data_IF_012139470500
#
_entry.id   IF_012139470500
#
_cell.length_a   1.000
_cell.length_b   1.000
_cell.length_c   1.000
_cell.angle_alpha   90.00
_cell.angle_beta   90.00
_cell.angle_gamma   90.00
#
_symmetry.space_group_name_H-M   'P 1'
#
loop_
_entity.id
_entity.type
_entity.pdbx_description
1 polymer ?
#
# COMPACT_ATOMS: atom_id res chain seq x y z
N UNK A 1 -2.56 -22.77 12.72
CA UNK A 1 -2.76 -22.42 13.99
C UNK A 1 -2.12 -23.64 14.55
N UNK A 2 -2.45 -25.31 14.91
CA UNK A 2 -1.59 -25.72 15.41
C UNK A 2 -0.12 -25.78 15.33
N UNK A 3 0.16 -26.16 14.19
CA UNK A 3 1.40 -26.15 13.72
C UNK A 3 1.99 -25.23 14.61
N UNK A 4 1.47 -24.12 14.18
CA UNK A 4 2.17 -22.74 15.03
C UNK A 4 2.18 -22.86 16.44
N UNK A 5 1.93 -23.38 17.43
CA UNK A 5 1.96 -23.73 18.64
C UNK A 5 0.97 -22.79 19.38
N UNK A 6 0.09 -22.55 18.39
CA UNK A 6 -1.13 -21.70 18.82
C UNK A 6 -2.14 -22.87 20.16
N UNK A 7 -2.68 -22.73 21.69
CA UNK A 7 -3.07 -23.76 22.45
C UNK A 7 -4.42 -23.70 21.88
N UNK A 8 -4.95 -25.85 22.04
CA UNK A 8 -6.00 -25.72 21.46
C UNK A 8 -7.56 -25.28 21.50
N UNK A 9 -7.69 -24.43 23.11
CA UNK A 9 -9.14 -23.92 23.69
C UNK A 9 -8.36 -22.37 22.49
N UNK A 10 -7.30 -21.31 22.54
CA UNK A 10 -7.44 -20.23 21.61
C UNK A 10 -7.93 -20.33 20.20
N UNK A 11 -7.51 -21.86 19.66
CA UNK A 11 -8.04 -22.00 18.10
C UNK A 11 -9.18 -22.52 17.75
N UNK A 12 -9.96 -23.29 19.16
CA UNK A 12 -11.44 -23.76 18.86
C UNK A 12 -12.44 -22.16 19.20
N UNK A 13 -12.06 -21.34 19.97
CA UNK A 13 -12.81 -20.33 19.88
C UNK A 13 -12.45 -18.84 18.96
N UNK A 14 -11.11 -19.67 17.95
CA UNK A 14 -10.90 -18.79 17.01
C UNK A 14 -12.06 -19.17 15.56
N UNK A 15 -11.87 -20.48 15.52
CA UNK A 15 -12.47 -21.63 14.56
C UNK A 15 -13.89 -21.06 14.88
N UNK A 16 -14.85 -21.18 16.29
CA UNK A 16 -15.97 -21.03 16.19
C UNK A 16 -16.45 -19.90 16.04
N UNK A 17 -15.80 -18.57 15.59
CA UNK A 17 -15.81 -17.49 15.01
C UNK A 17 -15.80 -17.55 13.55
N UNK A 18 -15.11 -18.75 13.26
CA UNK A 18 -14.93 -18.48 11.69
C UNK A 18 -15.74 -19.48 11.40
N UNK A 19 -16.68 -20.22 11.68
CA UNK A 19 -17.13 -21.63 11.13
C UNK A 19 -18.84 -21.08 10.98
N UNK A 20 -18.96 -20.71 12.34
CA UNK A 20 -20.52 -20.65 13.32
C UNK A 20 -21.21 -19.58 12.55
N UNK A 21 -20.75 -18.73 11.51
CA UNK A 21 -21.37 -17.62 11.03
C UNK A 21 -22.50 -17.52 10.19
N UNK A 22 -23.64 -17.01 9.79
CA UNK A 22 -24.28 -16.77 9.02
C UNK A 22 -24.83 -15.72 8.72
N UNK A 23 -24.58 -15.44 7.43
CA UNK A 23 -24.66 -13.95 6.64
C UNK A 23 -26.18 -13.65 6.26
N UNK A 24 -26.59 -12.48 5.98
CA UNK A 24 -28.22 -12.28 5.52
C UNK A 24 -27.47 -10.95 4.71
N UNK A 25 -27.95 -10.25 3.28
CA UNK A 25 -27.45 -9.27 2.29
C UNK A 25 -29.04 -8.59 2.50
N UNK A 26 -28.53 -7.05 2.97
CA UNK A 26 -30.09 -6.53 3.04
C UNK A 26 -30.07 -6.01 1.40
N UNK A 27 -30.91 -6.59 0.45
CA UNK A 27 -31.76 -6.35 -0.66
C UNK A 27 -32.99 -5.24 -0.23
N UNK A 28 -33.22 -4.12 -1.26
CA UNK A 28 -33.86 -2.78 -0.87
C UNK A 28 -34.39 -2.53 1.04
N UNK A 29 -33.27 -3.04 1.91
CA UNK A 29 -34.01 -2.57 3.26
C UNK A 29 -34.29 -3.51 3.71
N UNK A 30 -34.71 -4.95 2.94
CA UNK A 30 -34.60 -5.71 3.68
C UNK A 30 -33.67 -7.08 3.48
N UNK A 31 -33.92 -7.91 4.66
CA UNK A 31 -32.84 -9.04 4.79
C UNK A 31 -32.82 -10.02 4.23
N UNK A 32 -32.04 -11.00 3.29
CA UNK A 32 -32.43 -12.00 2.49
C UNK A 32 -32.10 -13.00 3.83
N UNK A 33 -32.94 -14.34 2.93
CA UNK A 33 -32.79 -15.95 3.66
C UNK A 33 -31.16 -15.51 4.31
N UNK A 34 -31.16 -16.40 5.12
CA UNK A 34 -29.44 -16.44 5.97
C UNK A 34 -28.78 -17.38 5.13
N UNK A 35 -27.61 -17.61 5.24
CA UNK A 35 -26.65 -18.17 4.19
C UNK A 35 -24.91 -18.78 4.67
N UNK A 36 -24.80 -19.53 5.16
CA UNK A 36 -23.24 -19.75 5.38
C UNK A 36 -22.32 -19.98 4.46
N UNK A 37 -21.55 -18.74 4.61
CA UNK A 37 -20.48 -18.52 4.13
C UNK A 37 -19.20 -20.45 4.05
N UNK A 38 -18.99 -20.36 2.51
CA UNK A 38 -18.03 -21.47 2.34
C UNK A 38 -16.37 -21.05 2.29
N UNK A 39 -16.08 -19.86 2.14
CA UNK A 39 -15.16 -19.66 1.80
C UNK A 39 -15.26 -17.79 2.40
N UNK A 40 -13.78 -17.43 2.48
CA UNK A 40 -13.56 -15.76 3.26
C UNK A 40 -14.02 -15.56 4.49
N UNK A 41 -13.22 -14.86 5.58
CA UNK A 41 -12.82 -14.20 6.46
C UNK A 41 -14.45 -12.41 6.90
N UNK A 42 -15.16 -12.35 7.51
CA UNK A 42 -15.88 -11.05 7.83
C UNK A 42 -14.86 -9.77 7.56
N UNK A 43 -15.08 -9.28 6.54
CA UNK A 43 -14.92 -7.35 6.42
C UNK A 43 -15.49 -6.83 7.49
N UNK A 44 -14.41 -6.26 8.12
CA UNK A 44 -15.06 -4.93 9.44
C UNK A 44 -14.80 -5.83 10.50
N UNK A 45 -14.50 -7.45 10.65
CA UNK A 45 -13.99 -8.03 11.95
C UNK A 45 -12.84 -7.74 12.25
N UNK A 46 -12.24 -7.53 13.43
CA UNK A 46 -11.10 -7.01 13.49
C UNK A 46 -9.79 -8.44 13.77
N UNK A 47 -10.72 -9.79 13.95
CA UNK A 47 -9.83 -10.62 13.44
C UNK A 47 -9.64 -10.96 12.03
N UNK A 48 -10.54 -10.62 11.43
CA UNK A 48 -10.05 -11.38 10.19
C UNK A 48 -8.85 -11.12 9.42
N UNK A 49 -7.78 -10.11 9.40
CA UNK A 49 -6.69 -8.84 8.97
C UNK A 49 -5.66 -10.69 10.17
N UNK A 50 -5.77 -10.72 10.85
CA UNK A 50 -4.75 -11.66 11.99
C UNK A 50 -4.44 -12.55 11.41
N UNK A 51 -6.05 -13.39 10.79
CA UNK A 51 -6.29 -14.91 10.22
C UNK A 51 -5.99 -14.39 8.81
N UNK A 52 -5.98 -13.58 8.32
CA UNK A 52 -5.00 -13.56 6.40
C UNK A 52 -3.96 -13.44 6.89
N UNK A 53 -2.93 -12.85 7.68
CA UNK A 53 -1.70 -12.24 7.64
C UNK A 53 -1.20 -14.24 8.59
N UNK A 54 -1.80 -14.69 8.94
CA UNK A 54 -1.23 -16.34 9.14
C UNK A 54 -1.47 -17.59 8.44
N UNK A 55 -2.56 -17.09 7.41
CA UNK A 55 -2.68 -17.55 5.80
C UNK A 55 -1.55 -17.48 4.86
N UNK A 56 -0.85 -16.04 5.11
CA UNK A 56 -0.01 -15.66 4.25
C UNK A 56 1.24 -15.78 4.09
N UNK A 57 1.55 -16.26 6.00
CA UNK A 57 2.26 -16.23 6.45
C UNK A 57 3.42 -17.80 5.92
N UNK A 58 1.92 -18.80 5.54
CA UNK A 58 2.41 -20.15 5.41
C UNK A 58 2.57 -19.97 3.59
N UNK A 59 2.11 -19.02 3.12
CA UNK A 59 3.12 -18.45 1.78
C UNK A 59 4.12 -17.95 1.69
N UNK A 60 4.47 -17.19 2.65
CA UNK A 60 5.90 -16.67 3.50
C UNK A 60 7.07 -18.04 3.71
N UNK A 61 6.42 -18.78 4.41
CA UNK A 61 7.05 -19.93 4.91
C UNK A 61 7.25 -20.96 3.48
N UNK A 62 6.61 -21.30 2.46
CA UNK A 62 6.72 -21.90 1.18
C UNK A 62 8.08 -21.38 0.08
N UNK A 63 8.00 -20.03 0.20
CA UNK A 63 9.02 -19.43 -0.45
C UNK A 63 9.97 -19.40 0.21
N UNK A 64 10.25 -19.17 1.24
CA UNK A 64 11.60 -19.22 2.69
C UNK A 64 12.19 -20.94 2.48
N UNK A 65 11.32 -21.84 2.43
CA UNK A 65 11.67 -22.98 2.35
C UNK A 65 12.37 -23.34 0.74
N UNK A 66 11.70 -22.81 -0.54
CA UNK A 66 12.18 -23.00 -1.57
C UNK A 66 13.51 -22.18 -1.63
N UNK A 67 13.80 -21.13 -1.16
CA UNK A 67 15.55 -20.71 -1.04
C UNK A 67 16.31 -20.94 -0.34
N UNK A 68 16.06 -21.93 0.98
CA UNK A 68 16.99 -22.76 1.93
C UNK A 68 17.57 -23.72 1.12
N UNK A 69 16.46 -24.09 -0.20
CA UNK A 69 16.89 -25.03 -1.42
C UNK A 69 17.67 -24.90 -1.83
N UNK A 70 17.28 -23.36 -2.52
CA UNK A 70 18.22 -23.02 -3.15
C UNK A 70 17.29 -23.07 -4.33
N UNK A 71 16.48 -23.30 -4.86
CA UNK A 71 14.93 -23.62 -5.52
C UNK A 71 14.63 -22.19 -5.99
N UNK A 72 14.76 -21.27 -4.96
CA UNK A 72 14.63 -19.80 -5.60
C UNK A 72 15.50 -18.93 -4.92
N UNK A 73 16.16 -17.65 -5.59
CA UNK A 73 16.84 -16.83 -5.26
C UNK A 73 16.38 -15.00 -5.12
N UNK A 74 16.44 -14.71 -4.43
CA UNK A 74 16.04 -13.43 -3.88
C UNK A 74 16.95 -11.83 -4.76
N UNK A 75 16.60 -10.99 -4.40
CA UNK A 75 17.92 -10.26 -4.78
C UNK A 75 18.37 -9.37 -3.38
N UNK A 76 19.53 -9.21 -3.93
CA UNK A 76 20.36 -8.66 -3.03
C UNK A 76 20.89 -7.12 -3.47
N UNK A 77 20.76 -6.12 -2.31
CA UNK A 77 20.79 -5.13 -2.54
C UNK A 77 22.78 -4.42 -2.59
N UNK A 78 22.95 -4.94 -1.76
CA UNK A 78 24.80 -5.29 -1.85
C UNK A 78 25.41 -6.18 -0.71
N UNK A 79 26.88 -6.11 -0.95
CA UNK A 79 27.15 -7.77 -1.00
C UNK A 79 27.29 -7.64 0.94
N UNK A 80 27.03 -8.74 1.31
CA UNK A 80 26.43 -8.86 3.20
C UNK A 80 25.36 -8.26 3.16
N UNK A 81 24.29 -7.79 2.53
CA UNK A 81 23.17 -7.61 2.86
C UNK A 81 22.09 -8.71 2.67
N UNK A 82 21.23 -8.75 3.36
CA UNK A 82 20.33 -9.81 3.52
C UNK A 82 19.48 -10.17 2.02
N UNK A 83 19.20 -11.29 1.58
CA UNK A 83 18.37 -11.60 0.35
C UNK A 83 16.72 -11.56 0.49
N UNK A 84 16.27 -11.10 -0.22
CA UNK A 84 14.74 -10.26 -0.62
C UNK A 84 14.05 -11.07 -1.13
N UNK A 85 13.47 -12.06 -1.21
CA UNK A 85 12.78 -13.06 -2.26
C UNK A 85 11.11 -13.13 -2.16
N UNK A 86 10.75 -12.11 -0.93
CA UNK A 86 9.07 -11.62 -1.15
C UNK A 86 8.97 -10.34 0.09
N UNK A 87 8.00 -9.72 -0.74
CA UNK A 87 7.18 -8.68 0.16
C UNK A 87 6.44 -9.14 0.07
N UNK A 88 5.02 -9.22 1.29
CA UNK A 88 3.93 -8.78 1.50
C UNK A 88 3.33 -7.95 2.26
N UNK A 89 2.12 -7.44 1.69
CA UNK A 89 1.19 -6.11 2.53
C UNK A 89 -0.18 -6.44 2.38
N UNK A 90 -0.75 -7.26 3.07
CA UNK A 90 -2.35 -7.41 3.20
C UNK A 90 -2.14 -8.21 1.21
N UNK A 91 -2.89 -8.11 0.34
CA UNK A 91 -3.47 -8.45 -0.71
C UNK A 91 -2.36 -8.30 -2.25
N UNK A 92 -1.67 -6.97 -1.40
CA UNK A 92 -0.37 -6.31 -2.59
C UNK A 92 1.19 -7.42 -2.22
N UNK A 93 1.76 -8.57 -3.03
CA UNK A 93 2.71 -9.07 -2.64
C UNK A 93 3.56 -9.12 -3.64
N UNK A 94 4.85 -9.13 -3.53
CA UNK A 94 5.85 -8.90 -4.55
C UNK A 94 6.64 -10.07 -4.32
N UNK A 95 7.17 -11.02 -5.37
CA UNK A 95 8.15 -11.77 -5.62
C UNK A 95 9.20 -11.57 -6.32
N UNK A 96 10.39 -11.77 -5.86
CA UNK A 96 11.83 -11.77 -6.71
C UNK A 96 12.33 -13.43 -6.90
N UNK A 97 12.85 -13.26 -8.11
CA UNK A 97 13.06 -14.58 -8.28
C UNK A 97 14.25 -14.46 -9.56
N UNK A 98 15.01 -15.13 -10.09
CA UNK A 98 15.75 -15.45 -11.21
C UNK A 98 14.98 -15.55 -12.39
N UNK A 99 15.18 -14.99 -13.24
CA UNK A 99 14.36 -14.99 -14.71
C UNK A 99 15.16 -16.13 -15.39
N UNK A 100 14.81 -17.17 -14.89
CA UNK A 100 15.02 -18.16 -15.69
C UNK A 100 13.28 -19.72 -15.74
N UNK A 101 13.67 -20.24 -16.63
CA UNK A 101 12.48 -21.55 -16.45
C UNK A 101 12.54 -22.02 -15.30
N UNK A 102 13.32 -22.56 -14.34
CA UNK A 102 13.33 -23.31 -12.91
C UNK A 102 13.02 -23.08 -11.87
N UNK A 103 12.95 -21.31 -11.59
CA UNK A 103 12.62 -20.01 -10.80
C UNK A 103 10.96 -20.16 -11.04
N UNK A 104 10.76 -19.52 -12.29
CA UNK A 104 9.50 -19.51 -12.79
C UNK A 104 8.15 -20.83 -12.46
N UNK A 105 8.83 -22.33 -12.50
CA UNK A 105 8.37 -23.07 -12.21
C UNK A 105 8.13 -23.19 -10.74
N UNK A 106 8.98 -22.86 -10.08
CA UNK A 106 8.80 -22.67 -8.59
C UNK A 106 8.45 -22.27 -7.59
N UNK A 107 8.01 -20.88 -8.59
CA UNK A 107 7.00 -20.13 -8.25
C UNK A 107 5.47 -20.40 -8.72
N UNK A 108 5.43 -21.01 -9.85
CA UNK A 108 4.00 -21.65 -10.24
C UNK A 108 3.59 -22.54 -8.95
N UNK A 109 4.58 -23.58 -8.91
CA UNK A 109 4.39 -24.21 -7.97
C UNK A 109 3.97 -24.26 -6.48
N UNK A 110 4.78 -23.48 -6.16
CA UNK A 110 4.58 -23.10 -4.82
C UNK A 110 3.15 -22.04 -4.75
N UNK A 111 2.72 -21.50 -5.43
CA UNK A 111 1.29 -20.67 -5.82
C UNK A 111 0.35 -21.70 -5.65
N UNK A 112 0.34 -22.65 -7.20
CA UNK A 112 -0.31 -24.23 -6.81
C UNK A 112 -0.90 -24.49 -5.65
N UNK A 113 0.38 -24.69 -4.72
CA UNK A 113 -0.05 -25.58 -3.53
C UNK A 113 -0.45 -24.27 -2.34
N UNK A 114 -0.16 -23.35 -2.60
CA UNK A 114 -0.57 -22.22 -1.54
C UNK A 114 -2.46 -22.19 -1.83
N UNK A 115 -2.64 -21.97 -3.19
CA UNK A 115 -4.01 -21.98 -3.60
C UNK A 115 -4.80 -22.79 -3.13
N UNK A 116 -4.57 -24.23 -3.41
CA UNK A 116 -5.25 -25.62 -3.31
C UNK A 116 -5.02 -25.53 -1.41
N UNK A 117 -4.36 -25.70 -1.16
CA UNK A 117 -4.61 -25.74 0.51
C UNK A 117 -5.53 -24.35 1.25
N UNK A 118 -5.08 -23.14 0.97
CA UNK A 118 -5.87 -21.94 1.87
C UNK A 118 -7.43 -21.34 0.88
N UNK A 119 -7.51 -22.08 -0.40
CA UNK A 119 -8.65 -21.45 -1.15
C UNK A 119 -8.48 -20.27 -1.80
N UNK A 120 -7.03 -19.26 -1.61
CA UNK A 120 -6.75 -17.75 -1.96
C UNK A 120 -6.57 -18.15 -3.28
N UNK A 121 -6.99 -17.33 -4.28
CA UNK A 121 -6.71 -17.98 -6.05
C UNK A 121 -5.61 -16.52 -5.84
N UNK A 122 -5.04 -16.27 -6.61
CA UNK A 122 -4.01 -15.59 -7.19
C UNK A 122 -4.73 -15.01 -8.32
N UNK A 123 -4.81 -13.93 -8.51
CA UNK A 123 -5.66 -13.25 -9.68
C UNK A 123 -4.60 -12.49 -10.14
N UNK A 124 -4.02 -13.91 -11.91
CA UNK A 124 -3.28 -13.75 -12.86
C UNK A 124 -3.51 -12.42 -13.88
N UNK A 125 -4.50 -11.58 -14.10
CA UNK A 125 -4.66 -10.67 -15.15
C UNK A 125 -4.50 -9.49 -14.20
N UNK A 126 -4.58 -9.54 -12.83
CA UNK A 126 -4.10 -8.20 -12.08
C UNK A 126 -2.68 -8.44 -11.44
N UNK A 127 -2.50 -9.50 -11.97
CA UNK A 127 -0.08 -9.57 -11.51
C UNK A 127 -0.10 -9.18 -12.39
N UNK A 128 1.71 -8.38 -12.39
CA UNK A 128 1.75 -7.96 -13.06
C UNK A 128 3.96 -8.57 -13.34
N UNK A 129 3.98 -8.76 -14.55
CA UNK A 129 5.61 -9.00 -14.21
C UNK A 129 6.51 -8.40 -14.89
N UNK A 130 7.41 -7.70 -14.35
CA UNK A 130 8.40 -7.25 -14.42
C UNK A 130 9.89 -8.07 -14.71
N UNK A 131 10.66 -7.70 -15.59
CA UNK A 131 12.57 -8.32 -15.70
C UNK A 131 12.91 -7.29 -15.83
N UNK A 132 14.49 -7.21 -15.87
CA UNK A 132 15.43 -6.61 -15.82
C UNK A 132 15.60 -6.17 -17.34
N UNK A 133 16.43 -5.04 -17.21
CA UNK A 133 16.25 -3.77 -18.38
C UNK A 133 16.90 -4.80 -19.60
N UNK A 134 17.68 -6.50 -19.63
CA UNK A 134 18.73 -6.49 -20.78
C UNK A 134 17.94 -8.24 -20.94
N UNK A 135 16.60 -8.49 -20.50
CA UNK A 135 16.55 -10.12 -20.57
C UNK A 135 15.65 -10.11 -22.07
N UNK A 136 16.53 -11.41 -22.80
CA UNK A 136 16.16 -11.63 -23.88
C UNK A 136 14.54 -12.27 -24.69
N UNK A 137 13.88 -11.52 -25.20
CA UNK A 137 12.52 -11.45 -25.38
C UNK A 137 12.28 -12.90 -25.93
N UNK A 138 12.77 -13.84 -26.32
CA UNK A 138 12.58 -15.37 -26.14
C UNK A 138 11.77 -15.74 -24.94
N UNK A 139 12.88 -15.49 -24.07
CA UNK A 139 13.25 -16.02 -22.25
C UNK A 139 11.67 -14.99 -21.99
N UNK A 140 11.67 -14.03 -22.16
CA UNK A 140 10.58 -13.22 -21.48
C UNK A 140 8.65 -13.76 -22.08
N UNK A 141 8.79 -15.08 -22.91
CA UNK A 141 7.93 -15.31 -24.25
C UNK A 141 7.49 -16.35 -22.90
N UNK A 142 8.94 -17.32 -23.22
CA UNK A 142 8.62 -18.43 -22.12
C UNK A 142 8.41 -18.08 -20.41
N UNK A 143 8.68 -17.31 -19.63
CA UNK A 143 8.01 -17.37 -18.84
C UNK A 143 6.65 -16.56 -18.42
N UNK A 144 6.44 -16.04 -19.64
CA UNK A 144 5.34 -15.60 -19.71
C UNK A 144 4.08 -16.81 -19.92
N UNK A 145 4.20 -17.94 -20.56
CA UNK A 145 3.85 -18.81 -21.05
C UNK A 145 3.64 -19.83 -19.43
N UNK A 146 4.92 -19.71 -18.50
CA UNK A 146 4.84 -20.50 -17.02
C UNK A 146 3.93 -19.65 -15.85
N UNK A 147 4.07 -18.47 -16.38
CA UNK A 147 3.14 -17.53 -15.19
C UNK A 147 2.30 -15.90 -16.36
N UNK A 148 0.94 -16.90 -16.32
CA UNK A 148 0.20 -15.82 -17.63
C UNK A 148 -0.02 -14.54 -17.19
N UNK A 149 0.99 -13.94 -16.38
CA UNK A 149 0.82 -12.76 -16.06
C UNK A 149 1.10 -11.54 -17.12
N UNK A 150 0.56 -10.29 -16.57
CA UNK A 150 1.00 -9.21 -18.07
C UNK A 150 1.65 -8.56 -18.13
N UNK A 151 2.95 -8.63 -18.50
CA UNK A 151 4.25 -8.33 -18.77
C UNK A 151 4.11 -6.20 -18.79
N UNK A 152 5.17 -6.07 -17.78
CA UNK A 152 4.96 -4.58 -17.74
C UNK A 152 6.52 -4.10 -17.90
N UNK A 153 6.64 -2.82 -18.62
CA UNK A 153 7.98 -2.49 -17.98
C UNK A 153 8.20 -1.86 -16.59
N UNK A 154 7.06 -1.29 -16.10
CA UNK A 154 7.06 -0.95 -14.64
C UNK A 154 6.36 -1.44 -14.15
N UNK A 155 5.79 -1.19 -12.40
CA UNK A 155 5.28 -1.37 -11.66
C UNK A 155 4.55 0.07 -11.51
N UNK A 156 3.24 0.50 -11.54
CA UNK A 156 3.10 1.74 -12.15
C UNK A 156 2.76 2.38 -10.44
N UNK A 157 2.41 1.40 -9.25
CA UNK A 157 2.39 1.94 -7.82
C UNK A 157 2.41 0.70 -7.36
N UNK A 158 3.10 0.62 -6.10
CA UNK A 158 3.39 -0.26 -5.23
C UNK A 158 2.95 0.41 -3.91
N UNK A 159 1.90 0.35 -2.79
CA UNK A 159 1.60 0.61 -1.86
C UNK A 159 1.06 2.15 -2.04
N UNK A 160 0.76 2.29 -2.91
CA UNK A 160 0.79 4.08 -3.32
C UNK A 160 1.32 4.99 -3.50
N UNK A 161 3.19 4.08 -3.95
CA UNK A 161 4.35 4.64 -4.22
C UNK A 161 4.30 4.19 -5.44
N UNK A 162 5.45 5.46 -6.48
CA UNK A 162 5.75 4.76 -7.57
C UNK A 162 7.24 3.79 -7.44
N UNK A 163 6.89 2.71 -7.82
CA UNK A 163 8.08 1.74 -8.18
C UNK A 163 9.28 2.72 -8.69
N UNK A 164 9.51 3.30 -9.66
CA UNK A 164 10.47 3.66 -10.12
C UNK A 164 10.45 5.16 -9.85
N UNK A 165 12.01 5.36 -9.33
CA UNK A 165 12.39 6.67 -8.82
C UNK A 165 12.92 7.34 -10.67
N UNK A 166 12.32 7.66 -11.71
CA UNK A 166 12.97 8.18 -12.89
C UNK A 166 14.40 9.15 -12.77
N UNK A 167 14.49 9.47 -13.47
CA UNK A 167 15.93 10.40 -13.34
C UNK A 167 15.94 12.05 -12.75
N UNK A 168 14.33 12.59 -13.44
CA UNK A 168 13.59 13.33 -12.26
C UNK A 168 12.96 13.27 -11.24
N UNK A 169 13.74 13.54 -10.71
CA UNK A 169 13.18 13.62 -9.33
C UNK A 169 12.07 14.39 -9.01
N UNK A 170 11.43 15.40 -9.88
CA UNK A 170 10.42 16.56 -9.92
C UNK A 170 9.13 15.64 -10.07
N UNK A 171 9.41 14.82 -11.83
CA UNK A 171 8.16 14.15 -12.16
C UNK A 171 7.50 12.77 -11.49
N UNK A 172 8.81 12.33 -10.46
CA UNK A 172 8.33 11.41 -9.04
C UNK A 172 7.60 11.71 -8.51
N UNK A 173 7.52 12.65 -7.99
CA UNK A 173 6.78 13.25 -6.95
C UNK A 173 5.40 13.92 -7.13
N UNK A 174 5.37 14.56 -8.49
CA UNK A 174 4.07 15.01 -8.53
C UNK A 174 2.88 14.70 -8.68
N UNK A 175 2.75 13.12 -8.61
CA UNK A 175 1.50 12.78 -8.12
C UNK A 175 1.57 12.78 -6.27
N UNK A 176 2.03 13.36 -5.53
CA UNK A 176 2.00 13.86 -4.12
C UNK A 176 1.21 14.95 -4.14
N UNK A 177 1.67 16.17 -5.21
CA UNK A 177 1.52 17.39 -5.09
C UNK A 177 -0.59 17.07 -5.49
N UNK A 178 -0.81 16.31 -6.82
CA UNK A 178 -2.05 16.19 -7.36
C UNK A 178 -2.98 15.52 -5.77
N UNK A 179 -2.26 14.72 -5.56
CA UNK A 179 -2.77 13.87 -4.36
C UNK A 179 -3.49 14.54 -3.50
N UNK A 180 -2.05 15.48 -2.75
CA UNK A 180 -3.22 16.50 -1.58
C UNK A 180 -4.05 17.70 -2.25
N UNK A 181 -3.71 17.99 -3.67
CA UNK A 181 -4.78 18.76 -4.51
C UNK A 181 -6.05 18.17 -4.30
N UNK A 182 -6.30 17.15 -5.11
CA UNK A 182 -7.07 16.55 -5.04
C UNK A 182 -8.27 16.73 -3.87
N UNK A 183 -7.67 16.13 -2.77
CA UNK A 183 -8.19 15.89 -1.47
C UNK A 183 -8.31 17.27 -0.79
N UNK A 184 -7.86 18.21 -1.32
CA UNK A 184 -7.96 19.41 -0.30
C UNK A 184 -9.39 20.44 -1.42
N UNK A 185 -9.40 19.82 -2.43
CA UNK A 185 -9.84 20.79 -3.60
C UNK A 185 -11.44 19.74 -3.51
N UNK A 186 -11.18 18.07 -3.14
CA UNK A 186 -12.83 18.00 -3.33
C UNK A 186 -13.46 18.23 -1.77
N UNK A 187 -13.26 19.00 -1.02
CA UNK A 187 -13.67 19.39 0.40
C UNK A 187 -14.12 20.86 -0.02
N UNK A 188 -13.15 22.09 -1.06
CA UNK A 188 -13.87 23.22 -0.89
C UNK A 188 -14.96 23.11 -2.21
N UNK A 189 -15.80 21.89 -1.98
CA UNK A 189 -16.98 22.54 -2.73
C UNK A 189 -18.28 22.44 -1.55
N UNK A 190 -17.72 22.54 -0.26
CA UNK A 190 -18.62 22.26 0.82
C UNK A 190 -17.64 22.81 1.93
N UNK A 191 -19.12 24.04 2.57
CA UNK A 191 -18.51 25.38 3.80
C UNK A 191 -18.07 25.04 4.82
N UNK A 192 -16.45 24.76 4.46
CA UNK A 192 -15.69 24.39 5.50
C UNK A 192 -15.46 25.47 6.47
N UNK A 193 -15.41 25.58 7.71
CA UNK A 193 -15.05 26.86 8.88
C UNK A 193 -13.80 26.20 8.88
N UNK A 194 -13.05 27.76 9.63
CA UNK A 194 -11.75 27.57 10.00
C UNK A 194 -11.37 26.44 10.53
N UNK A 195 -11.88 25.97 11.57
CA UNK A 195 -11.77 24.89 12.65
C UNK A 195 -10.79 23.65 11.79
N UNK A 196 -12.71 23.64 10.84
CA UNK A 196 -12.58 22.18 9.87
C UNK A 196 -11.13 22.25 8.97
N UNK A 197 -11.01 23.59 7.90
CA UNK A 197 -9.81 23.88 7.44
C UNK A 197 -8.81 22.98 7.94
N UNK A 198 -8.30 23.74 9.71
CA UNK A 198 -7.44 23.39 10.21
C UNK A 198 -7.17 22.30 10.22
N UNK A 199 -8.30 21.02 10.69
CA UNK A 199 -7.79 20.04 10.97
C UNK A 199 -7.80 19.23 9.68
N UNK A 200 -8.34 19.52 8.36
CA UNK A 200 -8.15 19.09 6.88
C UNK A 200 -6.63 19.12 6.60
N UNK A 201 -6.20 20.57 6.84
CA UNK A 201 -5.06 20.50 6.59
C UNK A 201 -3.86 19.73 7.41
N UNK A 202 -3.93 19.67 8.60
CA UNK A 202 -3.26 18.58 9.72
C UNK A 202 -3.99 17.41 9.30
N UNK A 203 -4.36 16.66 8.81
CA UNK A 203 -5.11 15.34 8.40
C UNK A 203 -4.23 15.04 6.69
N UNK A 204 -4.55 15.90 6.08
CA UNK A 204 -4.23 15.70 4.53
C UNK A 204 -2.73 15.94 3.97
N UNK A 205 -2.18 17.10 4.54
CA UNK A 205 -1.19 17.98 3.93
C UNK A 205 -0.11 17.41 5.22
N UNK A 206 -0.60 16.82 6.34
CA UNK A 206 0.98 16.15 7.31
C UNK A 206 1.22 15.14 6.74
N UNK A 207 -0.24 14.41 6.99
CA UNK A 207 0.37 12.95 6.89
C UNK A 207 0.43 12.31 5.53
N UNK A 208 -0.28 12.82 4.33
CA UNK A 208 0.50 12.46 3.04
C UNK A 208 2.30 12.70 2.83
N UNK A 209 2.38 13.76 2.81
CA UNK A 209 3.85 13.66 2.62
C UNK A 209 4.69 12.90 4.02
N UNK A 210 4.23 13.26 5.38
CA UNK A 210 4.99 12.15 6.13
C UNK A 210 4.96 10.28 6.00
N UNK A 211 3.97 9.92 5.40
CA UNK A 211 4.04 8.37 5.10
C UNK A 211 5.44 8.40 3.95
N UNK A 212 5.40 9.24 2.77
CA UNK A 212 6.37 9.47 1.98
C UNK A 212 7.64 9.62 2.51
N UNK A 213 8.34 10.62 3.53
CA UNK A 213 9.33 11.14 4.14
C UNK A 213 9.34 10.04 5.07
N UNK A 214 9.13 8.78 5.16
CA UNK A 214 9.21 7.70 6.05
C UNK A 214 10.25 6.95 5.12
N UNK A 215 9.96 6.54 3.78
CA UNK A 215 10.83 6.12 2.82
C UNK A 215 12.03 7.17 1.98
N UNK A 216 11.60 8.34 1.72
CA UNK A 216 12.35 9.16 0.56
C UNK A 216 12.52 10.32 1.07
N UNK A 217 13.16 11.04 1.03
CA UNK A 217 13.94 12.61 1.31
C UNK A 217 13.26 12.86 -0.04
N UNK A 218 12.51 14.15 0.18
CA UNK A 218 11.21 14.89 -0.57
C UNK A 218 12.29 16.27 -0.56
N UNK A 219 12.31 17.16 -1.92
CA UNK A 219 13.10 17.71 -2.88
C UNK A 219 12.39 19.08 -2.19
N UNK A 220 13.30 19.82 -1.75
CA UNK A 220 13.15 21.30 -1.06
C UNK A 220 11.66 21.92 -1.76
N UNK A 221 11.91 22.24 -3.02
CA UNK A 221 10.87 22.73 -4.19
C UNK A 221 9.54 22.02 -4.24
N UNK A 222 9.63 20.87 -3.71
CA UNK A 222 8.04 20.32 -3.58
C UNK A 222 7.55 20.24 -2.11
N UNK A 223 8.48 20.86 -1.22
CA UNK A 223 7.73 21.24 0.39
C UNK A 223 7.29 22.29 -0.21
N UNK A 224 8.43 23.49 -0.38
CA UNK A 224 8.10 24.65 -0.41
C UNK A 224 6.39 24.98 -1.22
N UNK A 225 5.95 24.27 -2.30
CA UNK A 225 5.04 23.81 -3.04
C UNK A 225 3.69 23.10 -2.36
N UNK A 226 4.22 22.41 -1.66
CA UNK A 226 3.17 21.77 -1.01
C UNK A 226 2.79 22.71 0.07
N UNK A 227 3.33 23.60 0.49
CA UNK A 227 3.23 24.85 1.53
C UNK A 227 2.41 25.44 0.89
N UNK A 228 2.86 26.10 -0.34
CA UNK A 228 2.39 27.14 -1.05
C UNK A 228 0.81 26.57 -1.46
N UNK A 229 0.76 25.39 -1.46
CA UNK A 229 -1.05 24.79 -1.71
C UNK A 229 -1.47 24.81 -0.53
N UNK A 230 -0.95 24.76 0.83
CA UNK A 230 -1.56 24.47 2.07
C UNK A 230 -2.33 26.08 2.77
N UNK A 231 -1.17 26.75 2.60
CA UNK A 231 -1.44 28.70 2.77
C UNK A 231 -2.57 28.97 1.61
N UNK A 232 -2.59 28.84 0.37
CA UNK A 232 -3.70 29.09 -0.35
C UNK A 232 -5.06 28.32 0.09
N UNK A 233 -4.96 27.14 0.30
CA UNK A 233 -6.27 26.52 0.87
C UNK A 233 -6.74 27.29 2.41
N UNK A 234 -5.94 27.23 3.29
CA UNK A 234 -6.36 28.10 4.43
C UNK A 234 -6.62 29.11 4.60
N UNK A 235 -6.09 30.16 3.47
CA UNK A 235 -6.73 31.85 3.69
C UNK A 235 -7.61 31.78 2.06
N UNK A 236 -7.87 30.89 0.92
CA UNK A 236 -9.62 30.86 -0.01
C UNK A 236 -10.16 30.00 0.66
N UNK A 237 -11.38 30.00 -0.36
CA UNK A 237 -12.96 29.73 -0.76
C UNK A 237 -13.25 29.30 -2.10
N UNK A 238 -12.38 29.88 -2.78
CA UNK A 238 -12.41 29.34 -4.56
C UNK A 238 -11.44 29.63 -4.69
N UNK A 239 -11.09 28.74 -6.42
CA UNK A 239 -10.20 28.43 -6.62
C UNK A 239 -9.81 29.55 -7.64
N UNK A 240 -10.43 30.87 -7.80
CA UNK A 240 -10.29 32.36 -8.68
C UNK A 240 -10.11 33.04 -8.01
N UNK A 241 -10.15 33.22 -7.03
CA UNK A 241 -9.79 34.86 -6.25
C UNK A 241 -8.68 34.61 -5.16
N UNK A 242 -7.52 35.83 -5.20
CA UNK A 242 -6.35 35.63 -4.51
C UNK A 242 -6.91 36.77 -3.71
N UNK A 243 -6.89 36.22 -1.99
CA UNK A 243 -6.92 36.67 -0.98
C UNK A 243 -6.03 37.18 -0.01
N UNK A 244 -6.97 38.45 0.62
CA UNK A 244 -5.44 38.77 1.23
C UNK A 244 -4.97 37.42 2.75
N UNK A 245 -3.59 37.50 2.73
CA UNK A 245 -3.18 36.64 3.60
C UNK A 245 -3.08 37.73 5.14
N UNK A 246 -3.90 37.33 6.19
CA UNK A 246 -3.85 38.55 6.99
C UNK A 246 -2.58 38.01 8.41
N UNK A 247 -2.16 36.88 8.06
CA UNK A 247 -0.93 36.70 8.74
C UNK A 247 0.14 35.90 8.43
N UNK A 248 0.99 36.37 8.59
CA UNK A 248 2.26 35.17 8.12
C UNK A 248 2.63 34.20 8.13
N UNK A 249 2.56 33.11 7.43
CA UNK A 249 2.30 31.43 7.30
C UNK A 249 3.80 31.14 8.34
N UNK A 250 4.61 31.47 8.71
CA UNK A 250 5.25 31.18 9.49
C UNK A 250 4.90 31.15 11.09
N UNK A 251 3.72 32.16 11.35
CA UNK A 251 3.62 32.66 12.25
C UNK A 251 2.26 31.39 12.85
N UNK A 252 1.09 31.61 11.66
CA UNK A 252 0.69 29.96 12.07
C UNK A 252 0.83 28.69 12.05
N UNK A 253 2.37 28.12 11.55
CA UNK A 253 2.69 27.27 11.45
C UNK A 253 3.65 27.20 12.96
N UNK A 254 3.67 28.18 13.54
CA UNK A 254 4.24 27.92 15.26
C UNK A 254 3.01 27.12 16.14
N UNK A 255 4.00 26.31 17.38
CA UNK A 255 3.10 25.79 18.28
C UNK A 255 1.78 26.64 18.73
N UNK A 256 0.87 25.67 18.75
CA UNK A 256 0.07 26.12 19.41
C UNK A 256 0.01 27.12 21.22
N UNK A 257 1.01 26.82 21.54
CA UNK A 257 1.58 27.20 23.23
C UNK A 257 2.21 28.89 23.23
N UNK A 258 2.53 29.44 21.73
CA UNK A 258 2.91 30.22 21.24
C UNK A 258 2.05 31.02 20.32
N UNK A 259 0.95 30.89 20.57
CA UNK A 259 -0.29 31.34 19.72
C UNK A 259 -0.37 31.03 18.24
N UNK A 260 0.06 29.93 17.58
CA UNK A 260 0.01 29.37 16.33
C UNK A 260 -1.15 28.42 16.36
N UNK A 261 -1.32 27.88 14.80
CA UNK A 261 -1.66 26.87 15.09
C UNK A 261 -1.46 25.41 14.65
N UNK A 262 -0.11 24.62 15.23
CA UNK A 262 0.72 23.79 15.15
C UNK A 262 0.91 23.40 13.70
N UNK A 263 0.50 24.04 12.22
CA UNK A 263 0.88 23.41 11.22
C UNK A 263 2.26 23.20 11.34
N UNK A 264 2.18 22.34 10.57
CA UNK A 264 4.00 21.84 10.05
C UNK A 264 4.97 22.70 9.30
N UNK A 265 5.22 23.75 9.87
CA UNK A 265 5.56 25.07 8.93
C UNK A 265 6.95 24.39 8.46
N UNK A 266 7.52 24.83 7.03
CA UNK A 266 9.23 24.16 6.68
C UNK A 266 9.05 22.15 7.04
N UNK A 267 7.97 21.95 6.25
CA UNK A 267 8.32 19.97 5.99
C UNK A 267 9.68 19.81 5.33
N UNK A 268 10.66 20.88 5.79
CA UNK A 268 12.27 20.20 5.26
C UNK A 268 12.16 19.18 6.59
N UNK A 269 12.72 18.11 6.03
CA UNK A 269 13.42 17.10 6.65
C UNK A 269 14.78 18.30 7.73
N UNK A 270 14.70 18.37 8.87
CA UNK A 270 15.93 18.76 9.79
C UNK A 270 17.07 17.47 9.84
N UNK A 271 17.86 18.06 8.50
CA UNK A 271 19.06 17.54 8.70
C UNK A 271 19.94 18.02 9.91
#
# INVERSE_FOLDING_TARGET
MEAMGFPHHLTDAIMDCVSNVSFSILINGKPSQPFTPQRGLRQGDHLSPYLFILCANVLSGLISKAQYQKKLHGIKIAHGAPEVSHLLFADDSLFFCRANKKEAQTIKDIISDYQEASGQLVNMDKSDLMFSKHKPQPMKAMLHTILPMKMVSHFSKYLGMPTQMGRSKRQVFDFIQDRIWKKLKGWKEKHLSFAGRSTLIQVVAQAIPTYIMSCFLLPKNLCQHIESLTCKFWWGNSTDKRKIHWVKWDQICKPKRTGGLGFRGKILPKL
#
